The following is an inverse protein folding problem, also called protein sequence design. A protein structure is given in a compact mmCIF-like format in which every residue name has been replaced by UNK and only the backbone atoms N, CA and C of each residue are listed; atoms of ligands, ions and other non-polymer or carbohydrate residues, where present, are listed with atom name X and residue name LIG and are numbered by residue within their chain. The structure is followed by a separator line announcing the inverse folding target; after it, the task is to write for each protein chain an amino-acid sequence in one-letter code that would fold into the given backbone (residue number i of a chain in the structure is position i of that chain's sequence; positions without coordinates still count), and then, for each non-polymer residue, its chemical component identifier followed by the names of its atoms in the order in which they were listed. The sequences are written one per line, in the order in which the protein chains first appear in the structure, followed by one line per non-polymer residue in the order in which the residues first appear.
data_IF_384730110245
#
_entry.id   IF_384730110245
#
_cell.length_a   1.000
_cell.length_b   1.000
_cell.length_c   1.000
_cell.angle_alpha   90.00
_cell.angle_beta   90.00
_cell.angle_gamma   90.00
#
_symmetry.space_group_name_H-M   'P 1'
#
loop_
_entity.id
_entity.type
_entity.pdbx_description
1 polymer ?
#
# COMPACT_ATOMS: atom_id res chain seq x y z
N UNK A 1 40.06 -0.65 8.60
CA UNK A 1 39.53 -0.55 8.44
C UNK A 1 38.77 0.36 7.53
N UNK A 2 37.85 -0.73 6.63
CA UNK A 2 37.56 0.21 5.28
C UNK A 2 36.44 1.08 5.37
N UNK A 3 36.84 2.72 5.59
CA UNK A 3 35.87 3.82 5.36
C UNK A 3 34.92 3.60 4.58
N UNK A 4 33.75 3.49 4.78
CA UNK A 4 32.37 3.17 4.27
C UNK A 4 32.05 4.92 3.45
N UNK A 5 31.73 4.68 2.63
CA UNK A 5 31.62 5.72 1.45
C UNK A 5 30.38 6.74 2.18
N UNK A 6 29.45 6.29 2.73
CA UNK A 6 28.13 6.55 3.00
C UNK A 6 28.12 7.42 4.06
N UNK A 7 29.81 7.29 4.87
CA UNK A 7 29.89 7.91 6.03
C UNK A 7 30.66 9.13 5.85
N UNK A 8 31.22 9.74 4.65
CA UNK A 8 31.02 10.85 4.42
C UNK A 8 30.03 11.86 4.03
N UNK A 9 30.05 13.15 4.54
CA UNK A 9 28.68 14.10 4.51
C UNK A 9 28.48 14.23 3.32
N UNK A 10 27.48 14.32 3.12
CA UNK A 10 26.97 14.68 1.58
C UNK A 10 27.50 14.43 0.18
N UNK A 11 28.18 13.43 0.44
CA UNK A 11 29.11 12.71 -0.78
C UNK A 11 28.46 12.58 -1.87
N UNK A 12 26.53 12.03 -2.06
CA UNK A 12 26.18 12.16 -3.35
C UNK A 12 24.88 13.30 -3.63
N UNK A 13 25.45 14.11 -3.15
CA UNK A 13 24.57 15.74 -3.74
C UNK A 13 23.35 15.02 -2.95
N UNK A 14 22.26 16.63 -3.79
CA UNK A 14 20.98 16.73 -3.09
C UNK A 14 20.25 15.63 -3.56
N UNK A 15 19.07 15.18 -2.88
CA UNK A 15 18.47 13.88 -2.82
C UNK A 15 19.09 12.97 -3.54
N UNK A 16 20.41 12.35 -3.60
CA UNK A 16 21.35 11.19 -3.07
C UNK A 16 21.10 10.30 -2.26
N UNK A 17 20.72 9.06 -2.30
CA UNK A 17 20.54 8.13 -0.94
C UNK A 17 21.77 7.10 -1.30
N UNK A 18 22.81 6.95 -0.01
CA UNK A 18 23.59 6.17 0.21
C UNK A 18 23.11 4.33 0.32
N UNK A 19 23.58 3.63 -0.41
CA UNK A 19 23.01 2.44 -0.31
C UNK A 19 24.36 1.23 0.09
N UNK A 20 24.78 0.33 0.67
CA UNK A 20 25.23 -0.51 1.15
C UNK A 20 25.55 -1.48 -0.30
N UNK A 21 24.18 -1.89 -0.69
CA UNK A 21 24.17 -3.02 -1.53
C UNK A 21 24.12 -2.11 -2.88
N UNK A 22 24.65 -1.20 -3.32
CA UNK A 22 24.88 -0.63 -4.49
C UNK A 22 26.11 -1.00 -5.39
N UNK A 23 26.32 -0.81 -6.74
CA UNK A 23 27.55 -1.51 -7.37
C UNK A 23 28.33 0.48 -7.26
N UNK A 24 27.93 1.39 -6.97
CA UNK A 24 28.38 2.93 -7.04
C UNK A 24 27.89 2.96 -5.37
N UNK A 25 27.46 2.35 -4.31
CA UNK A 25 27.22 2.73 -2.96
C UNK A 25 25.79 3.86 -3.13
N UNK A 26 25.59 4.34 -4.54
CA UNK A 26 24.52 5.12 -4.46
C UNK A 26 23.38 5.09 -5.38
N UNK A 27 22.13 5.84 -5.04
CA UNK A 27 21.02 5.44 -6.14
C UNK A 27 20.39 7.31 -5.65
N UNK A 28 19.65 7.74 -6.59
CA UNK A 28 18.92 8.86 -6.61
C UNK A 28 17.58 8.48 -5.35
N UNK A 29 16.91 9.28 -4.70
CA UNK A 29 15.72 9.13 -4.47
C UNK A 29 14.30 8.85 -5.00
N UNK A 30 13.52 7.52 -4.31
CA UNK A 30 12.70 7.80 -5.27
C UNK A 30 11.61 8.63 -5.97
N UNK A 31 11.53 8.28 -7.39
CA UNK A 31 10.94 9.46 -7.77
C UNK A 31 11.64 10.47 -8.10
N UNK A 32 13.08 10.64 -8.40
CA UNK A 32 13.88 11.38 -9.13
C UNK A 32 14.96 10.69 -9.48
N UNK A 33 15.83 11.62 -10.16
CA UNK A 33 16.72 11.58 -11.55
C UNK A 33 17.66 12.07 -11.60
N UNK A 34 18.61 11.63 -12.31
CA UNK A 34 19.84 12.13 -12.45
C UNK A 34 20.34 13.27 -12.33
N UNK A 35 20.83 14.70 -11.92
CA UNK A 35 20.66 15.78 -12.54
C UNK A 35 21.76 16.36 -13.69
N UNK A 36 22.63 15.51 -13.33
CA UNK A 36 23.67 15.16 -14.46
C UNK A 36 24.37 13.56 -14.77
N UNK A 37 23.55 13.04 -15.78
CA UNK A 37 23.94 11.71 -15.53
C UNK A 37 24.97 11.59 -16.71
N UNK A 38 26.28 12.45 -17.15
CA UNK A 38 27.65 12.64 -17.82
C UNK A 38 28.80 12.18 -16.45
N UNK A 39 28.02 13.43 -15.63
CA UNK A 39 28.90 13.28 -14.19
C UNK A 39 29.05 12.06 -13.15
N UNK A 40 27.80 11.91 -13.41
CA UNK A 40 27.85 10.07 -12.76
C UNK A 40 28.05 9.01 -13.29
N UNK A 41 28.27 9.18 -14.73
CA UNK A 41 28.78 8.00 -15.91
C UNK A 41 31.21 8.63 -15.36
N UNK A 42 31.07 9.29 -14.95
CA UNK A 42 32.58 9.80 -14.81
C UNK A 42 33.16 9.77 -13.18
N UNK A 43 32.02 8.68 -12.47
CA UNK A 43 32.20 8.62 -10.85
C UNK A 43 31.98 9.69 -9.95
N UNK A 44 31.19 11.25 -10.46
CA UNK A 44 31.12 12.20 -9.69
C UNK A 44 29.57 12.62 -9.57
N UNK A 45 29.15 12.22 -8.49
CA UNK A 45 27.61 12.30 -7.75
C UNK A 45 27.02 13.32 -7.08
N UNK A 46 28.31 14.84 -7.13
CA UNK A 46 27.81 15.61 -6.65
C UNK A 46 26.69 16.42 -7.01
N UNK A 47 26.85 16.00 -8.06
CA UNK A 47 25.63 16.98 -9.05
C UNK A 47 24.37 16.68 -8.00
N UNK A 48 24.11 15.44 -7.92
CA UNK A 48 22.93 15.28 -7.01
C UNK A 48 22.25 14.76 -8.11
N UNK A 49 20.67 14.76 -7.46
CA UNK A 49 19.33 14.03 -8.29
C UNK A 49 18.43 15.47 -8.02
N UNK A 50 16.80 15.11 -8.96
CA UNK A 50 16.01 16.18 -8.78
C UNK A 50 14.78 15.61 -9.12
N UNK A 51 14.07 16.55 -8.95
CA UNK A 51 12.76 15.59 -8.64
C UNK A 51 12.41 15.42 -9.98
N UNK A 52 11.17 14.45 -10.22
CA UNK A 52 10.97 13.96 -11.92
C UNK A 52 9.85 14.72 -12.38
N UNK A 53 8.92 15.80 -11.11
CA UNK A 53 7.97 16.24 -11.88
C UNK A 53 8.06 17.39 -10.17
N UNK A 54 7.37 18.60 -10.93
CA UNK A 54 7.18 19.77 -9.81
C UNK A 54 6.22 19.69 -9.43
N UNK A 55 6.35 19.97 -8.00
CA UNK A 55 4.79 19.91 -6.99
C UNK A 55 4.14 20.98 -7.67
N UNK A 56 3.10 20.46 -7.62
CA UNK A 56 1.68 21.27 -7.91
C UNK A 56 0.89 20.97 -6.55
N UNK A 57 0.36 22.57 -5.40
CA UNK A 57 -0.44 22.30 -4.49
C UNK A 57 -1.69 22.13 -5.05
N UNK A 58 -2.22 22.10 -6.15
CA UNK A 58 -3.61 21.97 -6.85
C UNK A 58 -3.82 20.19 -6.31
N UNK A 59 -5.48 20.24 -6.13
CA UNK A 59 -6.09 18.58 -5.89
C UNK A 59 -5.57 17.27 -6.17
N UNK A 60 -4.87 16.64 -5.40
CA UNK A 60 -4.64 15.19 -5.85
C UNK A 60 -3.20 14.85 -5.42
N UNK A 61 -2.55 15.92 -4.97
CA UNK A 61 -1.28 15.41 -4.36
C UNK A 61 -1.31 14.77 -3.30
N UNK A 62 0.12 13.85 -2.51
CA UNK A 62 0.16 13.11 -1.74
C UNK A 62 1.36 12.66 -1.55
N UNK A 63 1.94 12.08 0.15
CA UNK A 63 2.70 11.46 0.29
C UNK A 63 3.09 10.11 -0.17
N UNK A 64 4.34 9.42 -0.51
CA UNK A 64 4.57 8.35 -0.57
C UNK A 64 6.06 7.94 0.68
N UNK A 65 5.74 6.79 1.49
CA UNK A 65 6.85 6.82 2.56
C UNK A 65 7.79 5.74 1.94
N UNK A 66 9.35 6.28 2.33
CA UNK A 66 10.19 6.01 2.57
C UNK A 66 10.76 5.36 3.79
N UNK A 67 10.90 3.76 3.78
CA UNK A 67 11.65 3.94 5.43
C UNK A 67 13.02 3.19 5.30
N UNK A 68 13.63 3.32 6.54
CA UNK A 68 14.70 2.66 6.67
C UNK A 68 16.04 3.73 6.64
N UNK A 69 16.01 5.01 6.49
CA UNK A 69 16.86 6.32 6.10
C UNK A 69 17.10 6.90 7.08
N UNK A 70 18.46 7.42 7.02
CA UNK A 70 18.92 8.17 8.27
C UNK A 70 17.84 9.69 7.63
N UNK A 71 17.72 10.65 8.56
CA UNK A 71 17.11 11.73 8.46
C UNK A 71 18.11 12.60 7.34
N UNK A 72 17.21 13.52 6.68
CA UNK A 72 18.19 14.48 5.85
C UNK A 72 18.75 15.49 6.96
N UNK A 73 20.08 16.26 6.56
CA UNK A 73 20.09 17.36 6.65
C UNK A 73 19.63 18.55 5.81
N UNK A 74 19.26 19.57 5.86
CA UNK A 74 19.13 20.71 5.46
C UNK A 74 19.01 21.93 6.56
N UNK A 75 19.43 23.46 5.57
CA UNK A 75 19.74 24.27 6.13
C UNK A 75 17.74 24.99 6.40
N UNK A 76 16.92 24.32 5.69
CA UNK A 76 15.27 24.63 5.79
C UNK A 76 14.43 23.80 6.63
N UNK A 77 14.52 23.74 7.98
CA UNK A 77 13.33 22.94 8.54
C UNK A 77 12.72 23.41 9.49
N UNK A 78 11.33 22.99 9.92
CA UNK A 78 10.73 22.76 10.95
C UNK A 78 10.28 22.13 11.98
N UNK A 79 10.50 22.35 12.93
CA UNK A 79 10.38 21.29 13.95
C UNK A 79 9.29 21.63 15.30
N UNK A 80 8.51 20.80 15.40
CA UNK A 80 7.62 20.52 16.16
C UNK A 80 7.02 19.40 17.31
N UNK A 81 8.04 19.34 18.03
CA UNK A 81 8.17 18.19 19.19
C UNK A 81 6.83 17.63 20.18
N UNK A 82 6.29 18.47 19.54
CA UNK A 82 4.47 18.16 20.21
C UNK A 82 3.94 17.00 19.55
N UNK A 83 3.96 17.20 18.35
CA UNK A 83 3.52 15.99 17.53
C UNK A 83 4.31 15.19 17.18
N UNK A 84 3.95 14.03 17.30
CA UNK A 84 4.48 12.51 17.26
C UNK A 84 3.61 11.94 16.22
N UNK A 85 2.49 12.19 15.59
CA UNK A 85 1.81 11.24 14.67
C UNK A 85 1.92 11.56 13.68
N UNK A 86 2.62 10.70 13.16
CA UNK A 86 2.76 10.74 11.29
C UNK A 86 1.27 11.42 10.51
N UNK A 87 0.39 11.29 10.79
CA UNK A 87 -1.17 12.06 10.86
C UNK A 87 -0.99 13.60 10.91
N UNK A 88 -1.05 13.64 11.92
CA UNK A 88 -0.87 15.32 12.10
C UNK A 88 0.12 16.18 11.49
N UNK A 89 1.17 15.35 11.35
CA UNK A 89 2.88 15.97 11.11
C UNK A 89 2.65 16.14 9.02
N UNK A 90 1.57 15.39 8.74
CA UNK A 90 1.36 15.25 7.42
C UNK A 90 0.34 16.42 7.26
N UNK A 91 -0.66 16.97 8.22
CA UNK A 91 -1.07 18.26 8.20
C UNK A 91 -0.55 19.08 8.55
N UNK A 92 0.76 19.09 9.11
CA UNK A 92 1.34 21.00 9.54
C UNK A 92 2.27 20.70 7.98
N UNK A 93 2.67 19.73 7.36
CA UNK A 93 3.65 20.02 5.82
C UNK A 93 2.58 20.28 5.00
N UNK A 94 1.20 20.03 4.64
CA UNK A 94 0.41 20.19 3.90
C UNK A 94 -0.14 21.82 3.89
N UNK A 95 -0.01 22.35 5.51
CA UNK A 95 -0.61 23.41 5.99
C UNK A 95 0.62 24.40 5.14
N UNK A 96 1.68 24.10 4.55
CA UNK A 96 2.85 24.46 3.93
C UNK A 96 3.14 24.21 2.94
N UNK A 97 2.17 25.39 1.52
CA UNK A 97 3.25 25.13 0.25
C UNK A 97 4.26 25.09 -0.58
N UNK A 98 5.35 25.23 0.62
CA UNK A 98 6.48 24.90 0.60
C UNK A 98 7.08 23.82 0.89
N UNK A 99 6.35 23.01 1.94
CA UNK A 99 6.80 21.68 2.45
C UNK A 99 7.50 20.48 1.55
N UNK A 100 8.30 20.07 1.07
CA UNK A 100 8.64 19.06 0.24
C UNK A 100 8.30 17.43 1.17
N UNK A 101 9.06 17.11 2.20
CA UNK A 101 9.69 16.52 2.63
C UNK A 101 8.81 16.31 4.42
N UNK A 102 8.09 15.56 4.80
CA UNK A 102 8.14 15.09 6.40
C UNK A 102 8.88 13.64 6.85
N UNK A 103 8.73 13.63 8.46
CA UNK A 103 9.32 12.72 9.20
C UNK A 103 8.51 12.88 10.45
N UNK A 104 8.10 11.74 10.69
CA UNK A 104 7.63 11.63 12.43
C UNK A 104 8.45 11.21 13.41
N UNK A 105 9.14 11.43 14.25
CA UNK A 105 9.91 10.61 15.22
C UNK A 105 9.37 10.86 16.78
N UNK A 106 9.41 9.57 17.35
CA UNK A 106 8.91 9.31 19.38
C UNK A 106 9.67 10.71 20.13
N UNK A 107 10.82 10.99 19.54
CA UNK A 107 12.02 11.70 20.10
C UNK A 107 12.04 13.33 19.40
N UNK A 108 12.51 13.49 18.42
CA UNK A 108 11.79 15.06 17.86
C UNK A 108 10.62 15.31 17.03
N UNK A 109 9.92 14.86 17.77
CA UNK A 109 8.44 14.97 16.92
C UNK A 109 8.08 15.21 15.29
N UNK A 110 7.62 16.14 14.71
CA UNK A 110 7.31 16.05 13.67
C UNK A 110 8.45 17.28 13.20
N UNK A 111 9.06 17.10 11.89
CA UNK A 111 9.90 17.29 11.26
C UNK A 111 9.60 18.01 9.48
N UNK A 112 9.66 19.00 9.47
CA UNK A 112 9.23 19.26 8.04
C UNK A 112 10.42 19.90 7.54
N UNK A 113 10.70 19.27 5.94
CA UNK A 113 11.62 20.31 4.82
C UNK A 113 11.42 21.03 3.89
N UNK A 114 11.90 22.30 3.96
CA UNK A 114 11.82 22.91 2.63
C UNK A 114 12.55 23.53 1.32
N UNK A 115 13.57 22.82 1.23
CA UNK A 115 14.68 22.79 -0.04
C UNK A 115 15.08 21.38 0.00
N UNK A 116 16.42 21.28 -0.55
CA UNK A 116 17.39 20.41 -1.14
C UNK A 116 17.51 19.65 0.21
N UNK A 117 17.70 18.41 0.17
CA UNK A 117 18.21 17.32 0.77
C UNK A 117 19.54 16.78 0.63
N UNK A 118 20.23 16.44 1.67
CA UNK A 118 21.49 16.10 1.47
C UNK A 118 21.88 15.10 2.65
N UNK A 119 22.73 14.22 2.30
CA UNK A 119 23.53 12.97 3.63
C UNK A 119 22.32 12.27 3.89
N UNK A 120 21.79 11.73 3.31
CA UNK A 120 20.61 10.33 3.18
C UNK A 120 21.62 9.55 2.91
N UNK A 121 20.87 8.10 3.89
CA UNK A 121 21.22 7.09 4.27
C UNK A 121 20.47 5.96 4.09
N UNK A 122 20.36 4.90 3.27
CA UNK A 122 19.73 3.65 3.41
C UNK A 122 20.36 2.77 4.50
N UNK A 123 19.42 2.24 5.44
CA UNK A 123 19.94 1.32 6.51
C UNK A 123 19.44 -0.22 6.22
N UNK A 124 20.14 -1.21 6.28
CA UNK A 124 19.45 -2.69 6.29
C UNK A 124 18.42 -2.56 7.18
N UNK A 125 18.69 -2.30 8.23
CA UNK A 125 18.35 -2.50 9.39
C UNK A 125 18.11 -1.07 10.07
N UNK A 126 16.63 -0.97 10.92
CA UNK A 126 16.60 0.35 11.34
C UNK A 126 16.04 1.28 10.71
N UNK A 127 16.63 2.55 11.54
CA UNK A 127 16.05 4.06 10.20
C UNK A 127 15.16 4.30 10.32
N UNK A 128 14.64 5.62 9.81
CA UNK A 128 13.25 6.58 9.88
C UNK A 128 12.62 6.43 9.19
N UNK A 129 11.35 6.67 9.07
CA UNK A 129 10.34 7.15 8.12
C UNK A 129 10.58 8.37 7.38
N UNK A 130 10.43 8.60 6.28
CA UNK A 130 10.45 9.55 5.28
C UNK A 130 9.50 9.77 4.50
N UNK A 131 8.51 11.13 4.38
CA UNK A 131 7.40 11.07 3.32
C UNK A 131 7.41 12.02 2.69
N UNK A 132 7.98 11.84 1.24
CA UNK A 132 7.81 13.16 0.34
C UNK A 132 6.77 13.31 -0.69
N UNK A 133 6.33 14.78 -0.65
CA UNK A 133 5.27 14.78 -0.76
C UNK A 133 5.19 14.67 -2.82
N UNK A 134 4.61 14.42 -3.64
CA UNK A 134 4.55 14.34 -5.16
C UNK A 134 3.24 14.82 -5.62
N UNK A 135 3.83 15.11 -6.33
CA UNK A 135 2.56 15.54 -7.52
C UNK A 135 1.71 14.31 -8.00
N UNK A 136 0.50 14.76 -8.02
CA UNK A 136 -0.81 13.58 -8.13
C UNK A 136 -0.42 12.50 -9.36
N UNK A 137 -0.10 12.61 -10.89
CA UNK A 137 0.57 12.24 -11.58
C UNK A 137 1.91 11.17 -11.17
N UNK A 138 2.74 11.37 -10.05
CA UNK A 138 3.76 10.22 -9.60
C UNK A 138 3.37 9.76 -8.64
N UNK A 139 1.95 9.91 -8.00
CA UNK A 139 1.32 8.44 -7.26
C UNK A 139 0.91 7.31 -7.96
N UNK A 140 1.71 6.52 -7.29
CA UNK A 140 1.05 4.97 -8.05
C UNK A 140 -0.31 4.86 -7.50
N UNK A 141 -1.10 5.16 -9.16
CA UNK A 141 -2.54 4.14 -8.53
C UNK A 141 -2.98 2.73 -7.98
N UNK A 142 -2.98 2.99 -7.11
CA UNK A 142 -3.23 1.23 -6.31
C UNK A 142 -3.39 0.48 -7.37
N UNK A 143 -3.03 -0.16 -7.79
CA UNK A 143 -3.05 -1.67 -8.93
C UNK A 143 -4.23 -2.28 -7.75
N UNK A 144 -5.39 -2.00 -7.42
CA UNK A 144 -5.53 -2.99 -7.08
C UNK A 144 -5.43 -4.78 -7.22
N UNK A 145 -5.08 -5.30 -5.98
CA UNK A 145 -4.51 -6.12 -6.72
C UNK A 145 -5.27 -7.19 -7.52
N UNK A 146 -5.28 -8.19 -8.70
CA UNK A 146 -6.33 -7.89 -9.40
C UNK A 146 -6.32 -9.55 -8.88
N UNK A 147 -5.38 -9.98 -8.41
CA UNK A 147 -5.48 -11.71 -7.32
C UNK A 147 -6.75 -11.34 -6.42
N UNK A 148 -6.50 -10.61 -5.90
CA UNK A 148 -7.65 -10.22 -4.82
C UNK A 148 -9.23 -10.72 -5.25
N UNK A 149 -9.23 -9.61 -6.18
CA UNK A 149 -10.38 -8.93 -6.86
C UNK A 149 -10.89 -10.32 -7.45
N UNK A 150 -10.43 -11.31 -7.84
CA UNK A 150 -10.73 -12.70 -8.41
C UNK A 150 -11.14 -13.61 -7.29
N UNK A 151 -10.29 -13.33 -6.42
CA UNK A 151 -10.75 -14.58 -4.91
C UNK A 151 -11.80 -13.88 -4.58
N UNK A 152 -12.24 -12.90 -4.95
CA UNK A 152 -13.42 -12.26 -3.69
C UNK A 152 -14.53 -13.24 -5.13
N UNK A 153 -14.48 -12.68 -6.27
CA UNK A 153 -15.97 -12.87 -6.96
C UNK A 153 -15.59 -14.94 -7.14
N UNK A 154 -14.35 -15.51 -7.28
CA UNK A 154 -14.52 -16.77 -7.09
C UNK A 154 -15.20 -17.29 -6.11
N UNK A 155 -15.38 -16.83 -4.85
CA UNK A 155 -15.77 -17.15 -2.84
C UNK A 155 -17.66 -16.46 -3.47
N UNK A 156 -18.11 -15.66 -3.85
CA UNK A 156 -18.95 -15.38 -3.94
C UNK A 156 -19.69 -16.22 -5.23
N UNK A 157 -19.01 -16.82 -6.44
CA UNK A 157 -20.02 -17.45 -6.69
C UNK A 157 -20.07 -18.89 -6.81
N UNK A 158 -19.04 -19.64 -5.84
CA UNK A 158 -19.09 -20.46 -5.38
C UNK A 158 -20.15 -20.78 -4.21
N UNK A 159 -20.33 -19.94 -3.37
CA UNK A 159 -21.44 -20.12 -2.14
C UNK A 159 -22.61 -19.96 -2.74
N UNK A 160 -22.90 -19.28 -3.97
CA UNK A 160 -24.05 -19.09 -4.52
C UNK A 160 -24.80 -20.45 -5.36
N UNK A 161 -23.64 -21.47 -5.82
CA UNK A 161 -24.34 -22.38 -6.50
C UNK A 161 -24.74 -23.38 -5.29
N UNK A 162 -23.65 -23.61 -4.05
CA UNK A 162 -24.00 -24.75 -2.99
C UNK A 162 -25.09 -24.35 -2.59
N UNK A 163 -25.18 -23.15 -1.77
CA UNK A 163 -26.76 -22.89 -1.61
C UNK A 163 -27.99 -23.09 -2.35
N UNK A 164 -27.70 -22.60 -3.83
CA UNK A 164 -28.84 -23.32 -4.97
C UNK A 164 -28.70 -25.07 -4.68
N UNK A 165 -28.27 -25.30 -4.88
CA UNK A 165 -28.32 -26.94 -4.89
C UNK A 165 -28.74 -27.21 -3.54
N UNK A 166 -28.49 -26.96 -2.31
CA UNK A 166 -29.12 -26.92 -1.25
C UNK A 166 -30.76 -26.61 -1.38
N UNK A 167 -30.98 -25.66 -2.01
CA UNK A 167 -32.50 -25.21 -1.81
C UNK A 167 -33.35 -26.41 -2.59
N UNK A 168 -32.59 -26.74 -4.32
CA UNK A 168 -33.00 -27.60 -5.06
C UNK A 168 -33.20 -28.85 -4.19
N UNK A 169 -32.37 -29.33 -3.63
CA UNK A 169 -32.47 -31.14 -3.11
C UNK A 169 -34.02 -30.90 -1.49
N UNK A 170 -33.68 -29.91 -1.13
CA UNK A 170 -34.86 -29.72 0.06
C UNK A 170 -36.26 -29.54 -0.82
N UNK A 171 -36.26 -28.74 -1.76
CA UNK A 171 -37.60 -28.81 -3.07
C UNK A 171 -37.96 -30.24 -3.46
N UNK A 172 -36.86 -31.01 -3.99
CA UNK A 172 -37.17 -32.09 -4.26
C UNK A 172 -37.60 -33.41 -3.38
N UNK A 173 -37.00 -33.71 -1.83
CA UNK A 173 -37.04 -34.23 -0.86
C UNK A 173 -38.23 -33.60 -0.16
N UNK A 174 -39.10 -32.39 -0.15
CA UNK A 174 -40.82 -32.24 0.11
C UNK A 174 -41.51 -32.48 -0.88
N UNK A 175 -40.86 -32.75 -2.06
CA UNK A 175 -42.27 -33.10 -3.49
C UNK A 175 -42.11 -35.01 -3.25
N UNK A 176 -41.31 -35.49 -2.91
CA UNK A 176 -41.21 -37.06 -2.57
C UNK A 176 -42.22 -37.24 -1.44
N UNK A 177 -41.76 -36.80 -0.37
CA UNK A 177 -42.60 -37.13 0.96
C UNK A 177 -44.27 -36.47 0.65
N UNK A 178 -44.52 -35.56 -0.33
CA UNK A 178 -45.76 -35.29 -0.71
C UNK A 178 -46.34 -36.57 -1.25
N UNK A 179 -45.47 -37.23 -1.95
CA UNK A 179 -46.19 -37.97 -3.15
C UNK A 179 -46.05 -39.48 -2.56
N UNK A 180 -45.44 -39.62 -1.55
CA UNK A 180 -45.60 -40.82 -0.86
C UNK A 180 -46.66 -40.71 0.26
N UNK A 181 -47.23 -40.02 1.02
CA UNK A 181 -48.32 -39.26 1.62
C UNK A 181 -49.56 -39.78 0.62
N UNK A 182 -49.72 -39.16 -0.20
CA UNK A 182 -51.03 -39.35 -1.21
C UNK A 182 -51.15 -40.92 -2.13
N UNK A 183 -50.29 -41.75 -1.45
CA UNK A 183 -50.14 -43.20 -1.95
C UNK A 183 -50.70 -44.30 -1.09
N UNK A 184 -50.43 -43.70 0.33
CA UNK A 184 -50.70 -43.95 1.55
C UNK A 184 -52.18 -43.59 1.36
N UNK A 185 -53.13 -43.04 1.46
CA UNK A 185 -53.95 -42.33 1.38
C UNK A 185 -55.39 -42.93 0.69
N UNK A 186 -54.59 -43.01 -0.49
CA UNK A 186 -55.19 -43.93 -1.86
C UNK A 186 -55.64 -45.38 -1.57
N UNK A 187 -54.69 -46.11 -0.88
CA UNK A 187 -54.59 -47.47 -0.15
C UNK A 187 -55.50 -47.97 0.16
N UNK A 188 -56.28 -47.17 1.17
CA UNK A 188 -57.30 -47.34 2.80
C UNK A 188 -58.37 -47.42 2.04
N UNK A 189 -58.64 -46.78 0.59
CA UNK A 189 -60.28 -46.52 0.44
C UNK A 189 -60.78 -47.92 -0.41
N UNK A 190 -60.00 -49.20 -0.91
CA UNK A 190 -60.67 -50.04 -1.75
C UNK A 190 -60.41 -51.67 -0.71
N UNK A 191 -61.01 -51.69 0.85
CA UNK A 191 -61.12 -52.67 1.74
C UNK A 191 -62.83 -52.34 2.13
N UNK A 192 -63.78 -52.16 0.91
CA UNK A 192 -65.07 -52.32 1.63
C UNK A 192 -65.60 -52.93 0.85
N UNK A 193 -66.76 -53.79 1.18
CA UNK A 193 -67.58 -54.84 0.22
C UNK A 193 -67.22 -56.23 0.02
N UNK A 194 -66.97 -57.13 0.79
CA UNK A 194 -68.01 -58.16 0.48
C UNK A 194 -67.94 -59.54 1.75
N UNK A 195 -69.37 -59.31 2.01
CA UNK A 195 -70.12 -60.18 2.88
C UNK A 195 -70.73 -61.23 1.97
N UNK A 196 -71.25 -62.26 1.99
CA UNK A 196 -72.62 -62.74 2.67
C UNK A 196 -72.23 -63.92 3.19
N UNK A 197 -73.16 -64.31 3.97
CA UNK A 197 -73.79 -65.75 4.31
C UNK A 197 -73.63 -66.70 3.94
N UNK A 198 -73.34 -68.24 4.44
CA UNK A 198 -74.76 -68.77 5.28
C UNK A 198 -73.68 -70.18 5.70
#
# INVERSE_FOLDING_TARGET
MMKNICDNYAEYGAYGVCTMNGSLGCKCMKKFTLRSPQDWHNFDPSAGCVRNSSLNYSHGEGFIKLKGLKLPDSPNILVNESVKSAKECKMECLANCSCMVYAATKMSGCITWFGDLTDIREYTEGGQDLYIHLAASELDKQKKDTRLIIIIFAALTGMGIVVSALICFLWRWRKKKKEKKKTEEVGTDHNIDNEPSE
#
